data_IF_160322171650
#
_entry.id   IF_160322171650
#
_cell.length_a   1.000
_cell.length_b   1.000
_cell.length_c   1.000
_cell.angle_alpha   90.00
_cell.angle_beta   90.00
_cell.angle_gamma   90.00
#
_symmetry.space_group_name_H-M   'P 1'
#
loop_
_entity.id
_entity.type
_entity.pdbx_description
1 polymer ?
#
# COMPACT_ATOMS: atom_id res chain seq x y z
N UNK A 1 11.59 -2.24 33.04
CA UNK A 1 11.97 -1.03 32.38
C UNK A 1 11.44 0.28 32.85
N UNK A 2 12.32 1.20 33.36
CA UNK A 2 11.60 2.38 33.94
C UNK A 2 11.59 3.23 32.51
N UNK A 3 10.45 3.38 32.60
CA UNK A 3 9.62 4.20 31.01
C UNK A 3 10.06 6.07 31.19
N UNK A 4 10.12 6.56 32.27
CA UNK A 4 10.30 7.68 33.02
C UNK A 4 11.56 8.27 32.10
N UNK A 5 12.23 7.78 31.66
CA UNK A 5 13.37 8.45 30.75
C UNK A 5 13.54 8.18 28.57
N UNK A 6 12.49 7.77 28.63
CA UNK A 6 11.98 7.36 27.17
C UNK A 6 11.56 8.20 26.81
N UNK A 7 11.61 8.70 25.56
CA UNK A 7 10.40 9.55 24.40
C UNK A 7 9.62 9.06 23.99
N UNK A 8 8.34 9.91 24.51
CA UNK A 8 7.07 9.29 24.48
C UNK A 8 6.98 8.70 22.86
N UNK A 9 6.64 7.56 22.40
CA UNK A 9 6.25 7.28 20.76
C UNK A 9 5.17 7.81 20.16
N UNK A 10 5.18 8.43 19.43
CA UNK A 10 4.00 8.83 18.55
C UNK A 10 3.88 7.33 17.26
N UNK A 11 2.48 7.35 17.16
CA UNK A 11 1.78 6.42 16.17
C UNK A 11 1.16 6.92 15.03
N UNK A 12 0.85 7.13 13.92
CA UNK A 12 0.03 7.20 12.64
C UNK A 12 -0.52 5.87 12.23
N UNK A 13 -1.92 6.45 11.64
CA UNK A 13 -2.37 5.16 10.83
C UNK A 13 -1.91 5.30 9.48
N UNK A 14 -1.43 4.83 8.50
CA UNK A 14 -1.20 4.97 7.56
C UNK A 14 -1.84 3.65 6.52
N UNK A 15 -1.93 3.55 5.05
CA UNK A 15 -2.57 2.73 4.30
C UNK A 15 -2.20 2.94 2.81
N UNK A 16 -1.01 1.34 2.68
CA UNK A 16 -0.42 0.87 1.61
C UNK A 16 -0.74 0.01 0.51
N UNK A 17 -0.90 0.67 -0.45
CA UNK A 17 -1.85 -0.58 -1.63
C UNK A 17 -0.43 -0.98 -2.20
N UNK A 18 -0.74 -2.57 -2.80
CA UNK A 18 -0.31 -3.20 -3.58
C UNK A 18 -1.29 -3.42 -4.91
N UNK A 19 -0.94 -2.47 -5.95
CA UNK A 19 -1.76 -2.47 -7.16
C UNK A 19 -0.93 -3.80 -8.23
N UNK A 20 -1.73 -4.61 -9.17
CA UNK A 20 -1.51 -5.51 -9.80
C UNK A 20 -2.52 -5.58 -10.91
N UNK A 21 -1.57 -4.80 -11.79
CA UNK A 21 -2.33 -4.77 -13.08
C UNK A 21 -1.38 -5.59 -14.74
N UNK A 22 -1.96 -6.90 -15.51
CA UNK A 22 -1.33 -7.50 -16.15
C UNK A 22 -0.05 -7.59 -15.42
N UNK A 23 -0.12 -8.57 -14.70
CA UNK A 23 0.86 -9.48 -13.46
C UNK A 23 1.93 -8.60 -13.11
N UNK A 24 1.73 -7.55 -12.80
CA UNK A 24 2.76 -6.74 -12.69
C UNK A 24 2.42 -5.47 -11.53
N UNK A 25 3.31 -5.27 -10.92
CA UNK A 25 2.73 -4.33 -9.27
C UNK A 25 3.32 -2.84 -9.44
N UNK A 26 2.85 -2.57 -9.44
CA UNK A 26 3.20 -0.64 -8.99
C UNK A 26 4.23 0.01 -8.19
N UNK A 27 5.14 0.64 -8.63
CA UNK A 27 5.96 0.73 -7.22
C UNK A 27 6.56 1.93 -7.93
N UNK A 28 6.98 2.64 -6.83
CA UNK A 28 7.82 3.82 -7.27
C UNK A 28 9.20 4.08 -6.29
N UNK A 29 10.00 4.42 -6.72
CA UNK A 29 11.18 4.62 -5.72
C UNK A 29 11.04 5.81 -5.02
N UNK A 30 11.00 6.05 -3.91
CA UNK A 30 11.11 6.82 -2.91
C UNK A 30 11.92 7.89 -2.02
N UNK A 31 11.98 8.31 -2.47
CA UNK A 31 13.95 9.29 -2.58
C UNK A 31 14.26 9.38 -1.22
N UNK A 32 13.20 9.96 0.02
CA UNK A 32 12.93 10.39 1.11
C UNK A 32 14.10 9.05 2.03
N UNK A 33 12.98 7.75 2.04
CA UNK A 33 13.43 6.29 2.38
C UNK A 33 14.35 5.47 1.73
N UNK A 34 14.82 6.47 0.95
CA UNK A 34 15.74 5.42 -0.27
C UNK A 34 15.38 3.67 -0.87
N UNK A 35 14.36 3.51 -0.82
CA UNK A 35 13.60 2.39 -1.00
C UNK A 35 12.51 2.62 -2.08
N UNK A 36 12.38 1.03 -2.63
CA UNK A 36 11.09 0.75 -3.57
C UNK A 36 10.28 0.96 -2.41
N UNK A 37 8.76 1.12 -3.01
CA UNK A 37 7.33 1.10 -1.95
C UNK A 37 6.06 1.33 -3.31
N UNK A 38 5.20 0.97 -2.76
CA UNK A 38 3.97 0.98 -3.22
C UNK A 38 3.32 2.41 -2.79
N UNK A 39 2.35 2.79 -3.61
CA UNK A 39 1.51 3.95 -2.97
C UNK A 39 0.66 4.15 -1.68
N UNK A 40 0.94 4.93 -1.11
CA UNK A 40 0.61 5.00 0.67
C UNK A 40 0.75 6.15 0.95
N UNK A 41 -0.07 5.87 2.50
CA UNK A 41 0.32 7.76 2.82
C UNK A 41 -0.62 7.55 4.18
N UNK A 42 -1.04 8.91 5.11
CA UNK A 42 -1.62 8.79 6.15
C UNK A 42 -3.31 8.56 5.89
N UNK A 43 -3.70 8.13 6.83
CA UNK A 43 -5.28 8.15 7.18
C UNK A 43 -5.84 9.33 7.32
N UNK A 44 -6.08 9.95 6.99
CA UNK A 44 -6.82 11.19 7.37
C UNK A 44 -8.12 10.97 8.61
N UNK A 45 -7.90 12.26 9.77
CA UNK A 45 -8.97 11.97 10.97
C UNK A 45 -10.20 11.73 10.43
N UNK A 46 -10.91 12.07 9.08
CA UNK A 46 -12.03 11.82 9.25
C UNK A 46 -12.20 11.14 8.00
N UNK A 47 -11.26 10.08 7.85
CA UNK A 47 -11.48 9.42 6.53
C UNK A 47 -11.31 8.08 7.00
N UNK A 48 -11.85 7.10 5.99
CA UNK A 48 -11.96 6.04 6.22
C UNK A 48 -10.21 5.23 5.88
N UNK A 49 -10.11 4.24 6.35
CA UNK A 49 -8.68 3.14 6.03
C UNK A 49 -8.93 2.76 4.30
N UNK A 50 -10.24 2.15 3.86
CA UNK A 50 -10.32 1.60 2.82
C UNK A 50 -10.85 2.98 1.61
N UNK A 51 -10.67 3.81 1.65
CA UNK A 51 -11.32 4.84 1.44
C UNK A 51 -9.84 5.74 0.81
N UNK A 52 -9.11 6.05 2.48
CA UNK A 52 -7.50 6.31 2.62
C UNK A 52 -6.72 5.72 1.14
N UNK A 53 -6.78 3.99 1.05
CA UNK A 53 -5.85 3.18 0.10
C UNK A 53 -6.19 3.36 -1.52
N UNK A 54 -7.46 3.66 -1.42
CA UNK A 54 -7.85 4.00 -2.92
C UNK A 54 -7.58 5.96 -3.43
N UNK A 55 -7.78 6.25 -2.18
CA UNK A 55 -7.12 7.81 -2.35
C UNK A 55 -5.96 8.44 -2.73
N UNK A 56 -5.08 7.58 -1.75
CA UNK A 56 -3.19 7.58 -1.70
C UNK A 56 -2.83 7.31 -3.40
N UNK A 57 -3.67 5.58 -3.81
CA UNK A 57 -3.23 5.47 -5.52
C UNK A 57 -3.46 6.60 -6.10
N UNK A 58 -4.25 6.71 -6.24
CA UNK A 58 -5.03 7.87 -7.30
C UNK A 58 -3.92 8.94 -7.50
N UNK A 59 -4.04 9.87 -5.98
CA UNK A 59 -3.16 11.06 -5.84
C UNK A 59 -1.94 10.69 -6.48
N UNK A 60 -0.85 9.19 -5.95
CA UNK A 60 0.56 9.22 -6.13
C UNK A 60 0.61 8.83 -7.83
N UNK A 61 -0.57 7.77 -8.26
CA UNK A 61 0.10 7.31 -9.22
C UNK A 61 -1.11 7.98 -10.48
N UNK A 62 -2.46 8.79 -10.41
CA UNK A 62 -3.03 8.78 -11.54
C UNK A 62 -4.14 7.58 -11.42
N UNK A 63 -3.91 6.61 -11.25
CA UNK A 63 -4.95 4.95 -10.95
C UNK A 63 -5.74 5.10 -10.37
N UNK A 64 -7.12 4.89 -10.78
CA UNK A 64 -8.56 4.86 -9.82
C UNK A 64 -8.10 3.40 -9.84
N UNK A 65 -8.47 2.65 -8.63
CA UNK A 65 -8.42 1.17 -8.15
C UNK A 65 -9.85 0.69 -7.36
N UNK A 66 -9.68 -0.37 -7.51
CA UNK A 66 -10.74 -1.19 -6.78
C UNK A 66 -10.28 -2.49 -5.67
N UNK A 67 -10.49 -2.15 -4.35
CA UNK A 67 -9.86 -3.03 -3.26
C UNK A 67 -10.25 -4.57 -3.60
N UNK A 68 -8.99 -5.47 -3.66
CA UNK A 68 -9.40 -6.79 -3.49
C UNK A 68 -9.70 -7.25 -2.02
N UNK A 69 -10.54 -7.56 -1.68
CA UNK A 69 -10.88 -8.21 0.24
C UNK A 69 -12.23 -8.24 -0.13
N UNK A 70 -11.87 -9.14 1.73
CA UNK A 70 -13.75 -8.99 2.15
C UNK A 70 -14.25 -7.87 2.99
N UNK A 71 -15.29 -7.78 2.79
CA UNK A 71 -15.95 -7.61 3.71
C UNK A 71 -17.36 -8.92 4.62
N UNK A 72 -16.55 -8.76 6.30
CA UNK A 72 -16.77 -9.86 6.98
C UNK A 72 -17.91 -10.19 6.77
N UNK A 73 -18.66 -9.29 7.30
CA UNK A 73 -20.58 -9.58 7.40
C UNK A 73 -21.08 -9.01 6.46
N UNK A 74 -22.61 -9.59 5.81
CA UNK A 74 -23.28 -9.28 5.30
C UNK A 74 -24.32 -8.85 5.46
N UNK A 75 -24.39 -7.09 6.01
CA UNK A 75 -25.20 -6.42 6.85
C UNK A 75 -25.32 -4.81 6.22
N UNK A 76 -26.25 -3.89 6.59
CA UNK A 76 -26.15 -2.22 6.20
C UNK A 76 -25.13 -2.04 7.16
N UNK A 77 -25.41 -2.36 8.42
CA UNK A 77 -25.29 -1.62 9.67
C UNK A 77 -24.82 -2.74 11.01
N UNK A 78 -23.39 -2.47 11.21
CA UNK A 78 -22.41 -1.53 10.92
C UNK A 78 -21.74 -1.69 9.83
N UNK A 79 -21.46 -0.66 9.25
CA UNK A 79 -20.66 -1.06 7.43
C UNK A 79 -19.61 -1.31 7.98
N UNK A 80 -19.59 -2.21 6.94
CA UNK A 80 -18.71 -3.48 7.00
C UNK A 80 -17.17 -3.06 5.81
N UNK A 81 -16.07 -2.43 6.60
CA UNK A 81 -14.89 -2.01 5.40
C UNK A 81 -14.28 -3.39 4.85
N UNK A 82 -13.47 -2.88 3.75
CA UNK A 82 -12.89 -3.99 3.23
C UNK A 82 -11.51 -4.18 4.43
N UNK A 83 -11.28 -5.72 4.40
CA UNK A 83 -10.36 -6.11 5.36
C UNK A 83 -8.86 -5.39 4.55
N UNK A 84 -8.07 -5.05 5.38
CA UNK A 84 -6.52 -4.81 5.06
C UNK A 84 -6.08 -6.47 4.84
N UNK A 85 -5.24 -6.50 3.51
CA UNK A 85 -4.72 -7.86 3.61
C UNK A 85 -3.89 -7.91 4.44
N UNK A 86 -2.81 -7.51 5.11
CA UNK A 86 -2.42 -7.44 6.74
C UNK A 86 -1.84 -5.79 7.45
N UNK A 87 -1.41 -5.93 8.57
CA UNK A 87 -1.15 -5.08 9.38
C UNK A 87 0.11 -5.01 9.79
N UNK A 88 0.94 -3.92 9.84
CA UNK A 88 2.33 -4.17 10.16
C UNK A 88 2.68 -2.87 11.16
N UNK A 89 3.59 -2.98 11.82
CA UNK A 89 4.47 -1.44 12.94
C UNK A 89 5.74 -1.18 11.90
N UNK A 90 5.60 -0.26 11.74
CA UNK A 90 6.61 0.30 11.31
C UNK A 90 7.58 1.46 12.08
N UNK A 91 9.08 1.70 12.08
CA UNK A 91 9.42 2.30 12.68
C UNK A 91 9.95 2.98 11.42
N UNK A 92 9.68 4.37 11.21
CA UNK A 92 9.84 6.16 10.40
C UNK A 92 10.56 6.37 11.67
N UNK A 93 11.22 6.47 12.94
CA UNK A 93 11.70 7.08 13.74
C UNK A 93 12.18 6.56 14.96
N UNK A 94 13.75 6.98 15.79
CA UNK A 94 13.12 6.08 17.02
C UNK A 94 11.75 6.43 17.86
N UNK A 95 11.35 7.60 18.06
CA UNK A 95 10.16 7.82 18.74
C UNK A 95 8.43 8.26 17.71
N UNK A 96 8.57 7.60 16.66
CA UNK A 96 7.82 7.81 15.64
C UNK A 96 7.27 6.35 14.68
N UNK A 97 6.28 5.44 14.86
CA UNK A 97 5.85 4.83 14.49
C UNK A 97 4.77 4.56 13.31
N UNK A 98 4.28 3.57 12.02
CA UNK A 98 3.27 3.68 11.69
C UNK A 98 3.20 2.66 11.62
N UNK A 99 1.30 2.54 12.09
CA UNK A 99 0.79 1.13 12.16
C UNK A 99 0.03 1.14 10.32
N UNK A 100 0.28 0.22 9.91
CA UNK A 100 -0.03 0.41 8.35
C UNK A 100 -0.56 -0.71 8.32
N UNK A 101 -1.80 -0.16 7.64
CA UNK A 101 -2.84 -1.13 6.97
C UNK A 101 -2.82 -1.66 5.16
N UNK A 102 -2.56 -2.94 4.75
CA UNK A 102 -1.66 -3.29 3.59
C UNK A 102 -3.02 -3.35 3.16
N UNK A 103 -2.95 -3.05 1.80
CA UNK A 103 -4.18 -3.81 1.27
C UNK A 103 -3.89 -4.09 -0.31
N UNK A 104 -4.66 -4.95 -1.34
CA UNK A 104 -4.12 -5.38 -2.33
C UNK A 104 -5.59 -4.64 -3.45
N UNK A 105 -5.09 -4.67 -4.82
CA UNK A 105 -6.35 -3.42 -5.41
C UNK A 105 -5.94 -4.18 -6.57
N UNK A 106 -6.68 -3.73 -7.58
CA UNK A 106 -6.44 -3.74 -9.08
C UNK A 106 -7.25 -2.56 -9.74
N UNK A 107 -6.66 -2.25 -10.88
CA UNK A 107 -7.23 -1.00 -11.06
C UNK A 107 -8.78 -1.02 -11.74
N UNK A 108 -9.84 -0.05 -11.78
CA UNK A 108 -11.21 -0.11 -12.24
C UNK A 108 -10.89 -0.72 -13.84
N UNK A 109 -12.03 -0.99 -13.75
CA UNK A 109 -12.49 -1.55 -15.50
C UNK A 109 -12.18 -0.28 -16.82
N UNK A 110 -11.23 -1.34 -17.91
CA UNK A 110 -11.09 0.10 -19.00
C UNK A 110 -9.98 1.00 -18.77
N UNK A 111 -9.26 0.40 -17.60
CA UNK A 111 -7.80 1.43 -17.73
C UNK A 111 -6.65 0.81 -18.63
N UNK A 112 -5.90 1.54 -19.03
CA UNK A 112 -4.99 0.93 -19.93
C UNK A 112 -3.49 1.41 -19.78
N UNK A 113 -3.09 1.17 -18.67
CA UNK A 113 -1.57 1.27 -18.48
C UNK A 113 -1.41 2.97 -18.25
N UNK A 114 -2.15 4.19 -18.16
CA UNK A 114 -1.29 5.49 -17.90
C UNK A 114 -1.24 5.65 -16.83
N UNK A 115 0.01 5.94 -16.60
CA UNK A 115 0.82 6.72 -15.26
C UNK A 115 1.09 7.89 -15.11
N UNK A 116 0.65 9.07 -13.56
CA UNK A 116 1.19 10.22 -13.54
C UNK A 116 2.69 10.01 -14.44
N UNK A 117 3.38 11.22 -15.08
CA UNK A 117 4.59 11.11 -15.49
C UNK A 117 5.89 11.98 -14.74
N UNK A 118 5.34 12.11 -13.09
CA UNK A 118 5.87 13.40 -12.22
C UNK A 118 7.38 12.47 -11.73
N UNK A 119 7.08 11.13 -11.95
CA UNK A 119 7.98 10.45 -11.03
C UNK A 119 8.37 8.95 -12.05
N UNK A 120 9.84 9.56 -12.89
CA UNK A 120 10.19 8.29 -13.66
C UNK A 120 10.02 6.54 -13.21
N UNK A 121 10.41 6.67 -11.84
CA UNK A 121 10.25 5.43 -11.20
C UNK A 121 8.94 4.82 -11.09
N UNK A 122 8.17 5.57 -11.20
CA UNK A 122 6.58 4.66 -11.16
C UNK A 122 6.38 4.16 -12.10
N UNK A 123 6.12 2.93 -11.72
CA UNK A 123 6.41 2.09 -12.88
C UNK A 123 5.17 1.04 -12.55
N UNK A 124 4.99 -0.06 -13.86
CA UNK A 124 4.43 -1.54 -13.63
C UNK A 124 5.48 -2.25 -13.77
N UNK A 125 5.76 -3.46 -12.64
CA UNK A 125 7.08 -3.77 -12.70
C UNK A 125 6.40 -5.89 -12.43
N UNK A 126 6.91 -6.18 -13.42
CA UNK A 126 6.97 -7.96 -13.45
C UNK A 126 7.59 -8.19 -12.82
N UNK A 127 7.92 -9.54 -12.71
CA UNK A 127 8.34 -10.58 -11.18
C UNK A 127 10.20 -10.59 -11.87
N UNK A 128 9.74 -11.15 -12.91
CA UNK A 128 11.37 -10.09 -13.58
C UNK A 128 12.19 -9.06 -13.81
N UNK A 129 11.21 -7.89 -13.68
CA UNK A 129 11.85 -6.99 -13.36
C UNK A 129 12.19 -6.60 -11.69
N UNK A 130 10.96 -7.01 -11.20
CA UNK A 130 11.70 -6.90 -9.78
C UNK A 130 13.00 -7.49 -9.07
N UNK A 131 13.16 -8.74 -9.46
CA UNK A 131 14.41 -9.58 -9.27
C UNK A 131 15.59 -9.06 -9.97
N UNK A 132 16.01 -7.60 -10.53
CA UNK A 132 16.69 -7.22 -10.72
C UNK A 132 16.96 -5.16 -9.48
N UNK A 133 15.88 -5.05 -8.84
CA UNK A 133 15.43 -4.26 -7.99
C UNK A 133 16.15 -4.69 -6.64
N UNK A 134 16.89 -3.78 -5.67
CA UNK A 134 17.23 -3.68 -4.45
C UNK A 134 15.92 -3.94 -3.37
N UNK A 135 14.95 -4.82 -3.21
CA UNK A 135 13.69 -4.58 -2.70
C UNK A 135 14.20 -4.95 -1.09
N UNK A 136 13.29 -4.15 -0.05
CA UNK A 136 13.74 -4.70 1.18
C UNK A 136 12.60 -6.05 0.80
N UNK A 137 13.40 -6.83 2.43
CA UNK A 137 12.86 -8.19 2.17
C UNK A 137 11.23 -8.27 2.34
N UNK A 138 10.73 -7.11 3.29
CA UNK A 138 9.52 -6.75 3.18
C UNK A 138 8.24 -6.55 1.81
N UNK A 139 9.12 -5.56 1.29
CA UNK A 139 8.83 -5.68 -0.26
C UNK A 139 8.61 -6.66 -1.19
N UNK A 140 9.71 -7.46 -1.62
CA UNK A 140 10.21 -8.81 -1.56
C UNK A 140 9.08 -9.73 -1.75
N UNK A 141 8.26 -10.10 -0.63
CA UNK A 141 6.95 -10.60 0.24
C UNK A 141 5.94 -10.11 -0.05
N UNK A 142 5.66 -9.04 0.56
CA UNK A 142 4.61 -8.39 -0.19
C UNK A 142 4.17 -8.48 -1.62
N UNK A 143 4.94 -8.36 -2.52
CA UNK A 143 5.16 -8.42 -3.96
C UNK A 143 4.76 -9.86 -4.20
N UNK A 144 5.49 -10.51 -3.91
CA UNK A 144 5.56 -11.59 -4.32
C UNK A 144 3.56 -12.29 -3.68
N UNK A 145 3.52 -11.84 -2.75
CA UNK A 145 2.01 -12.35 -2.12
C UNK A 145 1.06 -11.77 -3.54
N UNK A 146 0.69 -10.46 -3.62
CA UNK A 146 0.28 -9.85 -4.02
C UNK A 146 0.06 -10.41 -5.17
N UNK A 147 1.33 -10.86 -6.63
CA UNK A 147 1.30 -11.23 -7.78
C UNK A 147 1.18 -12.87 -7.80
N UNK A 148 0.92 -13.39 -7.09
CA UNK A 148 0.12 -14.76 -6.60
C UNK A 148 -1.10 -14.92 -6.71
N UNK A 149 -1.67 -13.76 -5.84
CA UNK A 149 -2.78 -13.57 -5.48
C UNK A 149 -3.65 -12.90 -6.59
N UNK A 150 -3.26 -12.08 -7.36
CA UNK A 150 -4.22 -10.88 -7.79
C UNK A 150 -4.18 -11.55 -9.55
N UNK A 151 -2.51 -12.54 -10.11
CA UNK A 151 -2.33 -12.35 -11.85
C UNK A 151 -3.07 -13.84 -12.42
N UNK A 152 -3.89 -14.48 -11.43
CA UNK A 152 -4.58 -15.64 -12.11
C UNK A 152 -5.45 -15.11 -12.30
N UNK A 153 -5.90 -14.25 -12.90
CA UNK A 153 -6.96 -13.67 -13.63
C UNK A 153 -7.13 -13.60 -15.52
#
# INVERSE_FOLDING_TARGET
>A
MNRTDSVPITRDFTATTFVVWRSRVLLHWHKKSRAWFPCGGHIEEDELPDEAAVREVLEESGVAVELIGERTLDVDEPKQLVRPRGIQLETIAPDHEHIDLIYFAKPVDGYEGKLLETDPSLSWYAQSDLDKLELTEEIQQWTALALAELSAE
#
